data_IF_574210017464
#
_entry.id   IF_574210017464
#
_cell.length_a   1.000
_cell.length_b   1.000
_cell.length_c   1.000
_cell.angle_alpha   90.00
_cell.angle_beta   90.00
_cell.angle_gamma   90.00
#
_symmetry.space_group_name_H-M   'P 1'
#
loop_
_entity.id
_entity.type
_entity.pdbx_description
1 polymer ?
#
# COMPACT_ATOMS: atom_id res chain seq x y z
N UNK A 1 -7.52 -33.37 32.64
CA UNK A 1 -6.30 -32.51 31.31
C UNK A 1 -7.25 -32.55 30.04
N UNK A 2 -6.52 -31.25 29.35
CA UNK A 2 -7.03 -31.09 27.81
C UNK A 2 -5.66 -31.09 27.16
N UNK A 3 -6.01 -31.95 26.29
CA UNK A 3 -4.49 -32.54 25.38
C UNK A 3 -5.50 -31.51 24.00
N UNK A 4 -5.10 -29.79 23.53
CA UNK A 4 -5.27 -29.36 22.44
C UNK A 4 -4.21 -29.50 21.42
N UNK A 5 -4.39 -31.10 20.84
CA UNK A 5 -3.82 -31.26 19.47
C UNK A 5 -3.66 -29.78 18.31
N UNK A 6 -3.14 -29.26 18.42
CA UNK A 6 -2.94 -27.89 17.36
C UNK A 6 -1.61 -28.16 16.42
N UNK A 7 -1.56 -29.66 15.79
CA UNK A 7 -0.89 -30.04 15.12
C UNK A 7 -0.98 -30.02 13.59
N UNK A 8 -1.55 -29.50 12.92
CA UNK A 8 -1.85 -29.49 11.32
C UNK A 8 -0.47 -28.68 10.71
N UNK A 9 0.78 -28.82 10.59
CA UNK A 9 1.57 -28.08 10.21
C UNK A 9 0.91 -28.65 8.54
N UNK A 10 1.32 -28.21 7.67
CA UNK A 10 1.58 -28.47 6.69
C UNK A 10 3.08 -28.50 6.15
N UNK A 11 3.09 -30.03 5.78
CA UNK A 11 4.71 -31.01 5.45
C UNK A 11 5.26 -30.75 4.57
N UNK A 12 4.43 -29.33 3.46
CA UNK A 12 5.40 -28.82 2.13
C UNK A 12 5.92 -27.38 2.92
N UNK A 13 5.40 -26.85 4.24
CA UNK A 13 5.85 -25.81 4.66
C UNK A 13 6.76 -25.83 5.72
N UNK A 14 7.41 -27.56 6.43
CA UNK A 14 7.80 -28.09 7.28
C UNK A 14 9.05 -28.81 6.57
N UNK A 15 8.80 -29.26 5.56
CA UNK A 15 10.10 -30.34 5.08
C UNK A 15 10.95 -29.48 3.66
N UNK A 16 10.14 -28.20 3.49
CA UNK A 16 10.01 -27.29 2.70
C UNK A 16 9.59 -28.41 0.67
N UNK A 17 9.74 -27.21 0.21
CA UNK A 17 9.20 -27.75 -1.48
C UNK A 17 10.32 -26.43 -1.95
N UNK A 18 11.11 -27.02 -3.12
CA UNK A 18 12.39 -26.62 -4.27
C UNK A 18 11.04 -25.35 -5.57
N UNK A 19 9.97 -25.79 -5.28
CA UNK A 19 9.06 -25.52 -6.98
C UNK A 19 7.92 -24.38 -5.89
N UNK A 20 7.78 -24.43 -4.67
CA UNK A 20 7.33 -23.21 -3.92
C UNK A 20 7.86 -21.78 -4.51
N UNK A 21 6.65 -21.01 -5.72
CA UNK A 21 6.89 -19.98 -5.85
C UNK A 21 5.75 -18.59 -5.40
N UNK A 22 4.42 -19.76 -4.97
CA UNK A 22 3.28 -18.19 -4.10
C UNK A 22 3.41 -19.06 -2.82
N UNK A 23 3.33 -18.16 -2.00
CA UNK A 23 2.50 -18.71 -0.45
C UNK A 23 1.49 -17.98 0.08
N UNK A 24 0.01 -18.28 0.10
CA UNK A 24 -0.72 -17.42 0.91
C UNK A 24 -0.92 -18.21 2.31
N UNK A 25 -0.53 -17.49 3.07
CA UNK A 25 -1.02 -18.21 4.62
C UNK A 25 -1.55 -17.40 5.34
N UNK A 26 -2.56 -17.75 6.47
CA UNK A 26 -3.11 -16.98 7.85
C UNK A 26 -1.70 -17.87 8.72
N UNK A 27 -1.37 -16.42 9.20
CA UNK A 27 -0.07 -16.21 10.23
C UNK A 27 -0.01 -17.09 11.24
N UNK A 28 -1.96 -17.60 11.92
CA UNK A 28 -2.02 -18.18 12.83
C UNK A 28 -2.19 -19.57 12.73
N UNK A 29 -2.34 -20.46 11.56
CA UNK A 29 -2.41 -21.60 11.19
C UNK A 29 -0.92 -23.05 11.01
N UNK A 30 -0.11 -21.92 10.78
CA UNK A 30 1.67 -22.58 10.55
C UNK A 30 2.37 -21.56 10.15
N UNK A 31 3.46 -21.78 11.10
CA UNK A 31 5.10 -20.95 10.48
C UNK A 31 5.96 -21.62 9.87
N UNK A 32 6.15 -20.94 8.19
CA UNK A 32 7.06 -21.50 7.57
C UNK A 32 8.56 -21.65 8.29
N UNK A 33 9.12 -22.33 7.76
CA UNK A 33 10.50 -22.95 8.44
C UNK A 33 11.34 -22.02 6.76
N UNK A 34 12.04 -21.46 7.25
CA UNK A 34 12.92 -20.72 6.74
C UNK A 34 13.64 -21.28 5.19
N UNK A 35 13.92 -22.69 4.98
CA UNK A 35 14.12 -23.68 3.64
C UNK A 35 12.90 -23.86 2.46
N UNK A 36 12.07 -23.71 3.31
CA UNK A 36 10.13 -23.76 2.68
C UNK A 36 10.13 -22.57 1.76
N UNK A 37 11.15 -21.33 2.45
CA UNK A 37 10.59 -19.87 1.56
C UNK A 37 11.47 -19.24 0.90
N UNK A 38 12.92 -20.15 0.58
CA UNK A 38 14.10 -19.69 0.11
C UNK A 38 13.69 -19.57 -1.80
N UNK A 39 12.63 -19.99 -2.37
CA UNK A 39 12.05 -19.89 -3.46
C UNK A 39 11.08 -19.35 -4.63
N UNK A 40 10.87 -18.70 -2.90
CA UNK A 40 9.44 -17.57 -3.28
C UNK A 40 9.42 -16.63 -3.77
N UNK A 41 8.15 -16.06 -4.78
CA UNK A 41 8.79 -15.11 -5.92
C UNK A 41 7.27 -14.05 -4.87
N UNK A 42 6.35 -14.75 -4.53
CA UNK A 42 4.77 -14.49 -3.87
C UNK A 42 4.55 -14.83 -2.65
N UNK A 43 5.17 -13.75 -1.56
CA UNK A 43 4.31 -14.14 0.06
C UNK A 43 3.13 -13.02 0.12
N UNK A 44 1.77 -13.25 0.70
CA UNK A 44 0.87 -12.88 1.39
C UNK A 44 0.85 -13.74 2.85
N UNK A 45 1.20 -12.76 3.43
CA UNK A 45 0.75 -13.11 5.27
C UNK A 45 -0.45 -12.49 5.69
N UNK A 46 -1.18 -13.43 5.66
CA UNK A 46 -2.37 -12.53 6.27
C UNK A 46 -2.50 -13.45 7.69
N UNK A 47 -3.17 -12.60 8.82
CA UNK A 47 -3.66 -12.31 10.10
C UNK A 47 -4.89 -12.61 10.46
N UNK A 48 -5.73 -13.31 9.98
CA UNK A 48 -7.12 -13.26 10.76
C UNK A 48 -7.40 -14.03 11.85
N UNK A 49 -6.37 -14.45 12.99
CA UNK A 49 -6.67 -15.09 14.22
C UNK A 49 -5.86 -14.38 14.97
N UNK A 50 -6.81 -14.08 15.94
CA UNK A 50 -5.83 -13.03 16.90
C UNK A 50 -4.75 -14.29 18.36
N UNK A 51 -5.33 -15.48 18.32
CA UNK A 51 -4.91 -16.19 18.94
C UNK A 51 -3.26 -16.16 18.72
N UNK A 52 -2.40 -15.90 17.91
CA UNK A 52 -1.19 -16.05 17.54
C UNK A 52 -0.66 -14.74 17.61
N UNK A 53 0.27 -14.22 18.37
CA UNK A 53 0.89 -13.15 17.98
C UNK A 53 2.29 -12.91 17.37
N UNK A 54 2.16 -12.56 16.23
CA UNK A 54 3.79 -12.58 15.38
C UNK A 54 4.37 -11.44 15.83
N UNK A 55 5.38 -11.72 16.59
CA UNK A 55 6.80 -11.03 16.67
C UNK A 55 7.35 -10.20 15.77
N UNK A 56 8.01 -9.31 15.70
CA UNK A 56 8.85 -8.61 14.65
C UNK A 56 9.65 -9.51 14.33
N UNK A 57 10.67 -9.96 15.09
CA UNK A 57 12.04 -10.66 14.99
C UNK A 57 11.52 -11.88 13.98
N UNK A 58 10.03 -12.89 13.94
CA UNK A 58 9.67 -13.62 13.59
C UNK A 58 9.39 -12.92 12.03
N UNK A 59 8.97 -12.22 11.97
CA UNK A 59 9.05 -11.72 10.72
C UNK A 59 9.82 -11.43 9.73
N UNK A 60 10.40 -10.84 10.77
CA UNK A 60 12.13 -10.61 9.90
C UNK A 60 12.66 -12.25 9.05
N UNK A 61 12.86 -12.89 10.43
CA UNK A 61 13.14 -14.26 9.51
C UNK A 61 12.08 -14.85 8.66
N UNK A 62 10.62 -14.66 8.36
CA UNK A 62 10.26 -14.92 7.01
C UNK A 62 10.27 -13.96 5.97
N UNK A 63 10.51 -13.14 6.43
CA UNK A 63 10.56 -11.91 4.88
C UNK A 63 11.99 -12.10 4.47
N UNK A 64 13.31 -12.70 5.45
CA UNK A 64 14.66 -12.72 4.96
C UNK A 64 14.92 -13.89 4.25
N UNK A 65 13.91 -14.68 4.57
CA UNK A 65 14.40 -16.32 3.77
C UNK A 65 14.78 -16.79 2.33
N UNK A 66 13.09 -15.41 1.71
CA UNK A 66 13.11 -15.98 0.32
C UNK A 66 14.56 -15.04 -0.05
N UNK A 67 15.36 -15.45 -1.42
CA UNK A 67 16.07 -14.87 -1.88
C UNK A 67 15.49 -14.02 -3.04
N UNK A 68 14.66 -14.39 -3.72
CA UNK A 68 13.94 -13.88 -4.99
C UNK A 68 12.51 -13.54 -4.43
N UNK A 69 12.14 -13.19 -3.32
CA UNK A 69 10.96 -12.37 -3.42
C UNK A 69 10.65 -11.48 -4.66
N UNK A 70 9.58 -11.33 -5.11
CA UNK A 70 9.35 -9.87 -5.69
C UNK A 70 7.99 -8.80 -5.50
N UNK A 71 6.99 -10.20 -4.74
CA UNK A 71 6.08 -10.04 -4.12
C UNK A 71 5.50 -10.27 -2.82
N UNK A 72 5.01 -8.94 -1.88
CA UNK A 72 4.94 -9.35 -0.53
C UNK A 72 3.95 -8.00 -0.14
N UNK A 73 2.91 -9.13 0.29
CA UNK A 73 1.51 -8.67 1.04
C UNK A 73 1.70 -8.76 2.73
N UNK A 74 1.59 -7.94 3.96
CA UNK A 74 1.22 -7.90 4.54
C UNK A 74 0.19 -7.76 5.26
N UNK A 75 -0.72 -8.29 5.80
CA UNK A 75 -1.55 -8.33 6.49
C UNK A 75 -2.18 -8.59 7.65
N UNK A 76 -2.45 -7.61 9.07
CA UNK A 76 -2.06 -7.72 10.22
C UNK A 76 -1.55 -7.15 11.38
N UNK A 77 -1.63 -7.56 12.38
CA UNK A 77 -0.76 -7.12 13.60
C UNK A 77 -0.08 -7.76 14.07
N UNK A 78 1.02 -6.96 14.14
CA UNK A 78 2.80 -7.19 14.97
C UNK A 78 2.29 -7.17 16.84
N UNK A 79 3.06 -7.54 17.83
CA UNK A 79 3.09 -7.67 19.08
C UNK A 79 4.09 -6.08 18.76
N UNK A 80 3.22 -5.16 19.70
CA UNK A 80 3.83 -3.56 19.35
C UNK A 80 5.35 -3.67 20.27
N UNK A 81 5.26 -4.34 21.62
CA UNK A 81 6.12 -4.53 22.32
C UNK A 81 7.73 -4.95 21.70
N UNK A 82 7.60 -5.72 20.66
CA UNK A 82 8.47 -6.52 19.96
C UNK A 82 8.84 -5.60 18.72
N UNK A 83 8.44 -4.34 18.41
CA UNK A 83 9.02 -3.53 17.48
C UNK A 83 10.34 -3.20 18.04
N UNK A 84 11.25 -3.01 17.47
CA UNK A 84 12.03 -1.89 17.37
C UNK A 84 12.21 -0.84 17.93
N UNK A 85 12.99 -0.19 18.98
CA UNK A 85 12.37 0.78 19.92
C UNK A 85 13.10 2.06 18.92
N UNK A 86 14.09 1.41 18.41
CA UNK A 86 15.33 2.39 17.80
C UNK A 86 14.43 3.10 16.24
N UNK A 87 14.29 4.43 15.81
CA UNK A 87 13.61 4.94 15.23
C UNK A 87 14.60 5.49 14.01
N UNK A 88 15.97 5.22 14.53
CA UNK A 88 17.21 5.89 13.82
C UNK A 88 18.40 5.03 13.48
N UNK A 89 17.97 4.27 13.55
CA UNK A 89 19.11 2.82 13.15
C UNK A 89 19.41 3.62 11.38
N UNK A 90 21.05 3.71 11.43
CA UNK A 90 21.16 4.34 9.83
C UNK A 90 21.29 3.18 9.05
N UNK A 91 21.21 2.36 9.01
CA UNK A 91 20.93 0.80 8.55
C UNK A 91 19.27 0.15 8.13
N UNK A 92 19.30 -0.07 7.13
CA UNK A 92 17.87 -0.94 6.99
C UNK A 92 18.23 -2.51 7.45
N UNK A 93 17.87 -2.83 8.67
CA UNK A 93 17.66 -4.26 9.21
C UNK A 93 17.90 -5.05 8.79
N UNK A 94 17.00 -5.07 7.35
CA UNK A 94 17.12 -5.82 5.80
C UNK A 94 16.53 -5.94 4.74
N UNK A 95 17.30 -6.23 3.71
CA UNK A 95 16.91 -6.40 2.44
C UNK A 95 16.67 -6.77 1.54
N UNK A 96 15.35 -6.01 0.79
CA UNK A 96 14.53 -7.00 0.26
C UNK A 96 14.66 -6.56 -0.97
N UNK A 97 16.34 -6.79 -2.09
CA UNK A 97 16.63 -6.31 -3.00
C UNK A 97 15.87 -6.61 -4.83
N UNK A 98 15.10 -7.33 -4.66
CA UNK A 98 14.66 -7.98 -5.70
C UNK A 98 13.06 -7.32 -5.70
N UNK A 99 12.19 -6.99 -4.15
CA UNK A 99 10.93 -6.40 -4.30
C UNK A 99 10.51 -5.58 -5.22
N UNK A 100 9.47 -5.82 -5.87
CA UNK A 100 8.64 -4.74 -7.12
C UNK A 100 7.49 -4.43 -6.10
N UNK A 101 6.60 -5.12 -5.53
CA UNK A 101 5.81 -4.75 -4.95
C UNK A 101 5.59 -4.75 -3.64
N UNK A 102 5.15 -3.96 -2.74
CA UNK A 102 4.85 -4.44 -1.14
C UNK A 102 3.37 -3.74 -1.01
N UNK A 103 2.59 -4.37 -0.23
CA UNK A 103 1.01 -4.40 -0.03
C UNK A 103 1.49 -4.14 1.65
N UNK A 104 0.97 -3.71 2.05
CA UNK A 104 1.18 -3.37 4.05
C UNK A 104 -0.54 -2.65 4.47
N UNK A 105 -1.36 -3.75 5.22
CA UNK A 105 -2.73 -3.68 5.50
C UNK A 105 -2.73 -3.99 7.22
N UNK A 106 -2.27 -2.86 8.06
CA UNK A 106 -2.22 -2.89 9.46
C UNK A 106 -2.32 -1.18 10.00
N UNK A 107 -1.97 -1.39 11.19
CA UNK A 107 -1.69 0.02 12.38
C UNK A 107 -0.79 1.15 11.86
N UNK A 108 -0.58 2.30 11.62
CA UNK A 108 -0.06 3.12 10.57
C UNK A 108 1.34 3.18 11.65
N UNK A 109 1.50 2.79 13.12
CA UNK A 109 2.47 2.73 13.41
C UNK A 109 3.57 1.97 13.26
N UNK A 110 3.34 0.28 12.62
CA UNK A 110 3.58 -0.52 12.39
C UNK A 110 3.83 -0.67 11.32
N UNK A 111 2.96 -0.01 10.05
CA UNK A 111 3.40 0.33 8.42
C UNK A 111 4.96 1.22 8.57
N UNK A 112 4.61 2.52 9.66
CA UNK A 112 6.23 3.19 9.61
C UNK A 112 6.80 2.79 9.74
N UNK A 113 7.01 1.81 10.73
CA UNK A 113 8.45 1.26 11.37
C UNK A 113 8.79 0.27 10.34
N UNK A 114 8.07 -0.43 9.70
CA UNK A 114 8.56 -1.42 8.60
C UNK A 114 9.15 -0.78 7.68
N UNK A 115 8.59 -0.01 6.77
CA UNK A 115 9.42 0.89 5.71
C UNK A 115 10.74 1.39 6.39
N UNK A 116 10.75 1.86 7.74
CA UNK A 116 11.93 1.92 8.03
C UNK A 116 13.60 1.42 8.13
N UNK A 117 12.74 -0.12 8.78
CA UNK A 117 13.91 -1.41 8.48
C UNK A 117 14.04 -1.91 7.10
N UNK A 118 13.08 -1.59 6.21
CA UNK A 118 13.50 -2.44 5.25
C UNK A 118 13.56 -2.05 4.18
N UNK A 119 14.95 -2.31 3.49
CA UNK A 119 15.52 -2.04 1.95
C UNK A 119 14.83 -2.38 1.38
N UNK A 120 14.16 -1.55 0.04
CA UNK A 120 14.02 -2.13 -0.95
C UNK A 120 14.06 -1.29 -2.54
N UNK A 121 15.31 -1.35 -2.85
CA UNK A 121 15.75 -0.45 -3.95
C UNK A 121 15.19 -0.60 -5.46
N UNK A 122 14.60 -1.91 -5.29
CA UNK A 122 13.58 -2.07 -7.28
C UNK A 122 12.30 -1.70 -6.83
N UNK A 123 11.57 -1.67 -5.55
CA UNK A 123 10.07 -1.29 -5.32
C UNK A 123 9.64 -0.14 -6.58
N UNK A 124 8.54 -0.51 -6.94
CA UNK A 124 8.11 0.09 -8.35
C UNK A 124 6.51 0.37 -7.49
N UNK A 125 5.71 -0.39 -6.81
CA UNK A 125 4.44 -0.19 -6.19
C UNK A 125 4.59 -0.64 -4.58
N UNK A 126 3.91 0.54 -4.19
CA UNK A 126 3.89 0.75 -2.40
C UNK A 126 2.20 0.89 -2.28
N UNK A 127 1.87 -0.22 -1.46
CA UNK A 127 0.18 -0.26 -1.22
C UNK A 127 0.25 0.00 0.13
N UNK A 128 -0.32 1.14 1.10
CA UNK A 128 -0.68 1.54 2.30
C UNK A 128 -2.16 1.66 2.72
N UNK A 129 -2.41 0.59 3.60
CA UNK A 129 -3.83 0.46 4.13
C UNK A 129 -3.45 0.56 5.53
N UNK A 130 -4.31 1.19 6.31
CA UNK A 130 -4.80 1.44 7.71
C UNK A 130 -5.74 1.68 8.58
N UNK A 131 -5.95 0.41 9.29
CA UNK A 131 -7.24 0.74 9.74
C UNK A 131 -6.99 2.27 10.91
N UNK A 132 -6.59 2.35 11.16
CA UNK A 132 -6.33 3.67 12.27
C UNK A 132 -5.96 4.79 11.82
N UNK A 133 -6.38 5.27 10.42
CA UNK A 133 -5.93 6.47 10.02
C UNK A 133 -4.68 7.07 9.66
N UNK A 134 -3.60 6.01 9.50
CA UNK A 134 -1.93 6.28 9.77
C UNK A 134 -1.44 7.18 10.77
N UNK A 135 -2.24 7.19 11.60
CA UNK A 135 -1.64 7.64 13.35
C UNK A 135 -0.67 6.85 13.27
N UNK A 136 0.53 8.09 13.79
CA UNK A 136 2.23 8.14 14.00
C UNK A 136 2.74 7.36 12.25
N UNK A 137 2.21 7.50 11.26
CA UNK A 137 2.88 7.54 10.39
C UNK A 137 3.85 8.32 9.78
N UNK A 138 4.03 9.55 10.67
CA UNK A 138 4.67 10.99 10.66
C UNK A 138 6.01 10.17 11.10
N UNK A 139 6.34 9.29 11.76
CA UNK A 139 7.47 8.93 12.20
C UNK A 139 8.52 8.34 11.01
N UNK A 140 8.06 7.92 9.93
CA UNK A 140 8.44 7.33 8.98
C UNK A 140 8.83 8.99 7.76
N UNK A 141 7.60 9.82 7.58
CA UNK A 141 8.15 10.86 6.92
C UNK A 141 9.07 12.03 7.67
N UNK A 142 9.30 12.12 8.58
CA UNK A 142 10.10 12.68 9.23
C UNK A 142 11.28 12.11 9.53
N UNK A 143 11.59 10.65 9.20
CA UNK A 143 12.89 10.24 9.66
C UNK A 143 14.18 11.29 8.69
N UNK A 144 15.32 10.56 9.14
CA UNK A 144 16.51 11.05 8.20
C UNK A 144 16.80 10.50 6.84
N UNK A 145 16.56 8.85 7.06
CA UNK A 145 16.25 8.05 5.73
C UNK A 145 15.24 8.55 4.99
N UNK A 146 14.28 9.43 5.19
CA UNK A 146 13.44 9.92 3.72
C UNK A 146 14.04 11.66 3.24
N UNK A 147 14.10 12.32 4.46
CA UNK A 147 14.67 13.33 4.37
C UNK A 147 16.01 13.88 3.53
N UNK A 148 16.67 12.60 3.40
CA UNK A 148 18.21 12.79 3.09
C UNK A 148 18.70 13.33 1.53
N UNK A 149 17.49 13.94 0.74
CA UNK A 149 17.60 14.12 -0.38
C UNK A 149 17.64 12.92 -1.27
N UNK A 150 17.93 11.94 -0.85
CA UNK A 150 17.82 10.69 -1.38
C UNK A 150 16.24 9.80 -1.48
N UNK A 151 15.67 9.47 -2.18
CA UNK A 151 14.64 8.93 -2.25
C UNK A 151 14.90 7.79 -1.32
N UNK A 152 13.95 7.17 -0.33
CA UNK A 152 14.12 5.81 0.46
C UNK A 152 13.70 5.17 -0.66
N UNK A 153 12.74 4.70 -1.71
CA UNK A 153 12.40 3.98 -2.68
C UNK A 153 13.05 4.76 -4.31
N UNK A 154 13.54 4.32 -4.82
CA UNK A 154 14.05 5.75 -6.09
C UNK A 154 13.41 5.09 -7.19
N UNK A 155 12.63 3.90 -7.32
CA UNK A 155 12.09 2.97 -8.55
C UNK A 155 10.52 3.35 -8.17
N UNK A 156 9.97 4.07 -6.74
CA UNK A 156 8.78 3.70 -6.69
C UNK A 156 7.66 4.60 -7.70
N UNK A 157 6.80 4.04 -8.39
CA UNK A 157 5.97 4.70 -9.75
C UNK A 157 4.76 4.80 -9.05
N UNK A 158 4.30 3.68 -8.29
CA UNK A 158 2.76 3.55 -7.35
C UNK A 158 2.41 3.61 -6.36
N UNK A 159 1.74 4.42 -5.95
CA UNK A 159 1.48 4.49 -4.52
C UNK A 159 0.18 4.59 -4.43
N UNK A 160 -0.75 3.41 -3.65
CA UNK A 160 -1.51 3.20 -3.31
C UNK A 160 -1.97 3.70 -1.92
N UNK A 161 -3.05 4.27 -1.82
CA UNK A 161 -3.64 4.70 0.03
C UNK A 161 -4.92 4.39 0.52
N UNK A 162 -5.05 3.93 1.16
CA UNK A 162 -6.34 2.91 1.42
C UNK A 162 -6.60 3.69 3.26
N UNK A 163 -7.62 3.40 3.31
CA UNK A 163 -8.21 4.01 4.94
C UNK A 163 -9.14 5.54 5.16
N UNK A 164 -9.41 6.02 6.06
CA UNK A 164 -10.54 6.57 6.65
C UNK A 164 -9.76 7.99 6.68
N UNK A 165 -8.52 8.05 6.61
CA UNK A 165 -7.51 9.10 6.96
C UNK A 165 -6.23 9.20 6.56
N UNK A 166 -5.67 10.17 5.55
CA UNK A 166 -5.05 9.86 4.37
C UNK A 166 -3.66 10.67 5.14
N UNK A 167 -2.47 10.50 5.27
CA UNK A 167 -1.29 11.40 5.59
C UNK A 167 -1.14 12.30 4.87
N UNK A 168 -0.37 13.08 5.62
CA UNK A 168 0.64 14.52 4.60
C UNK A 168 1.70 13.25 4.18
N UNK A 169 2.11 12.90 3.02
CA UNK A 169 3.53 12.16 2.55
C UNK A 169 4.14 12.57 1.29
N UNK A 170 3.53 13.77 0.93
CA UNK A 170 3.92 14.41 -0.20
C UNK A 170 5.35 14.50 -0.37
N UNK A 171 6.15 14.97 0.44
CA UNK A 171 7.34 15.07 0.19
C UNK A 171 8.13 13.46 0.54
N UNK A 172 7.68 12.30 0.95
CA UNK A 172 7.98 11.47 1.29
C UNK A 172 8.13 10.66 -0.58
N UNK A 173 7.37 10.75 -0.71
CA UNK A 173 7.33 10.18 -2.39
C UNK A 173 7.08 10.78 -3.47
N UNK A 174 8.27 11.61 -3.87
CA UNK A 174 8.35 13.01 -5.09
C UNK A 174 8.30 12.07 -6.16
N UNK A 175 9.04 10.91 -6.56
CA UNK A 175 9.10 9.93 -7.65
C UNK A 175 7.58 9.71 -8.38
N UNK A 176 6.70 9.18 -7.86
CA UNK A 176 5.73 8.43 -7.97
C UNK A 176 5.06 9.54 -9.33
N UNK A 177 4.37 8.70 -10.05
CA UNK A 177 3.57 8.58 -11.50
C UNK A 177 2.50 8.41 -11.46
N UNK A 178 2.14 7.69 -10.20
CA UNK A 178 0.61 6.84 -10.09
C UNK A 178 0.10 7.21 -8.97
N UNK A 179 -0.88 7.95 -8.54
CA UNK A 179 -2.08 7.60 -7.29
C UNK A 179 -2.93 7.21 -7.80
N UNK A 180 -3.25 6.06 -6.03
CA UNK A 180 -4.42 5.79 -6.29
C UNK A 180 -5.08 5.62 -4.76
N UNK A 181 -6.54 6.30 -4.78
CA UNK A 181 -6.87 6.65 -3.51
C UNK A 181 -8.20 5.89 -3.67
N UNK A 182 -8.16 4.90 -2.26
CA UNK A 182 -8.67 3.81 -2.47
C UNK A 182 -9.75 4.02 -1.37
N UNK A 183 -11.11 3.83 -1.18
CA UNK A 183 -12.14 3.95 0.23
C UNK A 183 -12.08 5.09 1.09
N UNK A 184 -11.67 6.44 0.25
CA UNK A 184 -12.01 7.64 0.74
C UNK A 184 -13.48 7.78 0.93
N UNK A 185 -13.37 7.60 2.93
CA UNK A 185 -14.99 8.08 3.51
C UNK A 185 -15.08 9.61 3.37
N UNK A 186 -16.45 10.10 4.17
CA UNK A 186 -16.56 11.29 4.37
C UNK A 186 -16.09 11.66 4.83
N UNK A 187 -15.35 11.66 6.52
CA UNK A 187 -14.45 11.88 7.14
C UNK A 187 -13.09 12.31 7.01
N UNK A 188 -12.70 11.79 5.75
CA UNK A 188 -11.35 12.42 5.21
C UNK A 188 -11.10 13.51 4.42
N UNK A 189 -12.34 14.03 3.85
CA UNK A 189 -12.33 15.38 3.18
C UNK A 189 -10.47 16.98 3.49
N UNK A 190 -10.77 16.76 4.93
CA UNK A 190 -9.59 17.82 4.84
C UNK A 190 -8.52 17.55 4.57
N UNK A 191 -8.29 15.89 4.81
CA UNK A 191 -6.91 15.39 4.83
C UNK A 191 -6.86 14.80 3.52
N UNK A 192 -7.81 14.51 2.36
CA UNK A 192 -7.49 14.53 0.96
C UNK A 192 -6.82 16.04 0.46
N UNK A 193 -7.50 17.20 0.89
CA UNK A 193 -7.13 18.65 0.33
C UNK A 193 -5.71 18.85 0.87
N UNK A 194 -5.35 18.25 1.91
CA UNK A 194 -3.84 18.12 2.83
C UNK A 194 -3.06 17.27 1.74
N UNK A 195 -4.14 15.98 1.51
CA UNK A 195 -2.47 14.97 1.00
C UNK A 195 -2.19 15.69 -0.45
N UNK A 196 -3.37 16.42 -1.67
CA UNK A 196 -3.55 16.70 -2.80
C UNK A 196 -2.25 17.85 -3.07
N UNK A 197 -2.64 18.51 -1.79
CA UNK A 197 -1.62 19.70 -1.57
C UNK A 197 -0.38 19.87 -2.17
N UNK A 198 0.42 18.23 -2.26
CA UNK A 198 1.42 18.02 -2.30
C UNK A 198 2.14 18.48 -4.16
N UNK A 199 3.24 18.45 -4.22
CA UNK A 199 4.15 18.63 -5.01
C UNK A 199 4.68 17.37 -5.76
N UNK A 200 3.76 16.87 -6.16
CA UNK A 200 4.23 15.58 -7.20
C UNK A 200 4.68 16.02 -8.61
N UNK A 201 5.64 16.13 -8.93
CA UNK A 201 6.43 17.00 -10.31
C UNK A 201 6.00 15.49 -11.25
N UNK A 202 5.92 14.31 -10.81
CA UNK A 202 5.75 13.45 -12.18
C UNK A 202 4.71 12.64 -12.22
N UNK A 203 3.70 13.08 -11.21
CA UNK A 203 2.48 12.83 -10.97
C UNK A 203 1.86 12.87 -12.47
N UNK A 204 0.97 12.03 -13.38
CA UNK A 204 0.59 12.10 -14.28
C UNK A 204 -1.44 10.98 -14.50
N UNK A 205 -1.09 10.29 -13.39
CA UNK A 205 -2.14 9.45 -13.65
C UNK A 205 -3.01 9.43 -11.62
N UNK A 206 -4.20 9.99 -11.90
CA UNK A 206 -4.83 9.74 -10.65
C UNK A 206 -6.13 8.60 -10.80
N UNK A 207 -5.58 7.26 -10.14
CA UNK A 207 -6.46 6.50 -9.53
C UNK A 207 -7.65 6.54 -8.30
N UNK A 208 -9.28 6.79 -8.43
CA UNK A 208 -9.75 6.92 -7.70
C UNK A 208 -11.01 6.48 -7.32
N UNK A 209 -11.72 6.19 -5.75
CA UNK A 209 -12.59 4.93 -5.14
C UNK A 209 -13.36 5.84 -4.44
N UNK A 210 -14.12 5.95 -4.65
CA UNK A 210 -15.48 7.12 -3.05
C UNK A 210 -15.93 5.83 -2.55
N UNK A 211 -16.25 5.22 -1.23
CA UNK A 211 -17.23 4.64 -0.64
C UNK A 211 -18.43 5.57 0.09
N UNK A 212 -19.40 5.49 0.10
CA UNK A 212 -20.32 6.53 1.18
C UNK A 212 -21.36 7.13 0.47
N UNK A 213 -22.25 7.72 0.65
CA UNK A 213 -23.59 8.64 0.34
C UNK A 213 -23.09 9.49 -0.49
N UNK A 214 -24.15 9.84 -1.59
CA UNK A 214 -23.97 11.03 -2.23
C UNK A 214 -23.57 12.11 -1.73
N UNK A 215 -23.83 12.75 -0.74
CA UNK A 215 -23.95 14.59 -0.34
C UNK A 215 -22.13 14.56 -0.52
N UNK A 216 -21.78 13.15 0.08
CA UNK A 216 -20.45 14.13 0.19
C UNK A 216 -19.07 13.66 -1.06
N UNK A 217 -20.15 12.91 -2.07
CA UNK A 217 -19.15 12.83 -3.12
C UNK A 217 -19.70 14.34 -4.10
N UNK A 218 -20.39 14.91 -3.62
CA UNK A 218 -20.16 16.49 -4.31
C UNK A 218 -18.86 17.01 -4.24
N UNK A 219 -18.63 17.16 -2.77
CA UNK A 219 -17.56 18.02 -1.64
C UNK A 219 -16.10 17.41 -2.19
N UNK A 220 -16.45 15.95 -2.42
CA UNK A 220 -15.24 15.34 -2.76
C UNK A 220 -14.95 15.60 -4.48
N UNK A 221 -15.92 15.60 -5.38
CA UNK A 221 -15.19 16.21 -6.82
C UNK A 221 -15.00 17.60 -6.56
N UNK A 222 -15.23 18.21 -5.93
CA UNK A 222 -14.55 19.86 -5.84
C UNK A 222 -13.56 20.40 -5.39
N UNK A 223 -13.20 19.36 -4.41
CA UNK A 223 -11.69 19.05 -3.95
C UNK A 223 -11.07 18.48 -5.12
N UNK A 224 -11.09 17.14 -5.77
CA UNK A 224 -10.43 16.71 -6.81
C UNK A 224 -10.20 17.79 -7.76
N UNK A 225 -11.50 17.93 -8.43
CA UNK A 225 -11.26 19.01 -9.73
C UNK A 225 -10.89 20.09 -9.85
N UNK A 226 -10.45 21.05 -8.17
CA UNK A 226 -9.82 22.04 -7.83
C UNK A 226 -8.25 21.34 -7.59
N UNK A 227 -8.00 20.53 -7.38
CA UNK A 227 -6.55 20.29 -7.55
C UNK A 227 -6.20 19.82 -8.87
N UNK A 228 -7.28 18.95 -9.79
CA UNK A 228 -6.86 19.04 -11.50
C UNK A 228 -6.43 20.66 -12.03
N UNK A 229 -7.53 21.88 -11.65
CA UNK A 229 -7.11 22.72 -12.43
C UNK A 229 -5.86 23.55 -11.46
N UNK A 230 -5.62 23.34 -10.63
CA UNK A 230 -4.16 23.71 -9.80
C UNK A 230 -3.61 23.31 -10.69
N UNK A 231 -3.19 21.89 -10.69
CA UNK A 231 -2.04 20.94 -11.27
C UNK A 231 -1.97 21.85 -13.16
N UNK A 232 -3.28 21.48 -13.72
CA UNK A 232 -2.50 22.32 -14.89
C UNK A 232 -2.26 23.59 -15.38
N UNK A 233 -2.55 24.52 -14.41
CA UNK A 233 -2.37 25.95 -14.42
C UNK A 233 -0.71 26.47 -13.98
N UNK A 234 -0.32 24.98 -13.25
CA UNK A 234 1.07 24.88 -13.17
C UNK A 234 1.92 23.95 -13.80
N UNK A 235 1.50 23.51 -15.12
CA UNK A 235 2.03 23.22 -16.42
C UNK A 235 2.04 21.67 -15.66
N UNK A 236 1.20 21.27 -14.95
CA UNK A 236 2.01 19.57 -14.80
C UNK A 236 0.49 18.68 -14.33
N UNK A 237 -0.19 18.78 -15.54
CA UNK A 237 -1.88 18.02 -15.71
C UNK A 237 -1.29 16.16 -15.21
N UNK A 238 -2.56 16.24 -14.48
CA UNK A 238 -3.00 14.99 -14.56
C UNK A 238 -3.58 14.38 -15.87
N UNK A 239 -2.93 13.67 -16.61
CA UNK A 239 -3.80 13.25 -18.28
C UNK A 239 -4.10 12.35 -18.00
N UNK A 240 -4.41 11.43 -17.22
CA UNK A 240 -5.42 10.04 -16.70
C UNK A 240 -6.33 10.11 -15.52
N UNK A 241 -7.11 10.22 -15.35
CA UNK A 241 -8.36 10.40 -14.40
C UNK A 241 -9.18 8.87 -14.64
N UNK A 242 -8.66 7.73 -13.57
CA UNK A 242 -9.32 6.24 -13.72
C UNK A 242 -10.11 6.43 -12.43
N UNK A 243 -10.87 6.11 -12.91
CA UNK A 243 -12.12 5.89 -11.84
C UNK A 243 -12.93 4.68 -11.71
N UNK A 244 -13.53 4.20 -10.38
CA UNK A 244 -14.47 2.96 -10.23
C UNK A 244 -15.74 3.43 -10.98
N UNK A 245 -16.52 1.63 -11.41
CA UNK A 245 -17.58 1.99 -12.24
C UNK A 245 -18.63 2.95 -11.21
N UNK A 246 -18.49 3.22 -10.32
CA UNK A 246 -19.63 4.15 -9.53
C UNK A 246 -19.15 5.94 -9.66
N UNK A 247 -18.16 6.13 -9.75
CA UNK A 247 -17.50 7.60 -9.26
C UNK A 247 -17.61 7.57 -11.03
N UNK A 248 -17.67 6.90 -11.92
CA UNK A 248 -18.13 7.37 -13.33
C UNK A 248 -19.21 7.58 -14.01
N UNK A 249 -20.11 6.84 -13.09
CA UNK A 249 -21.62 7.59 -13.12
C UNK A 249 -21.81 8.84 -12.86
N UNK A 250 -21.49 9.34 -11.53
CA UNK A 250 -21.24 10.33 -10.45
C UNK A 250 -20.92 11.31 -11.86
N UNK A 251 -19.46 11.40 -12.74
CA UNK A 251 -19.07 12.04 -13.36
C UNK A 251 -20.06 11.70 -14.91
N UNK A 252 -20.42 11.08 -15.22
CA UNK A 252 -21.61 11.02 -16.28
C UNK A 252 -22.79 11.94 -15.82
N UNK A 253 -23.24 11.91 -14.76
CA UNK A 253 -24.50 12.48 -14.44
C UNK A 253 -23.68 14.73 -13.51
N UNK A 254 -22.89 14.59 -14.23
CA UNK A 254 -22.38 16.01 -14.34
C UNK A 254 -22.41 16.60 -12.65
N UNK A 255 -22.53 15.65 -11.85
CA UNK A 255 -22.13 15.63 -10.71
C UNK A 255 -20.79 16.27 -10.27
N UNK A 256 -19.95 15.71 -10.90
CA UNK A 256 -18.61 16.70 -10.57
C UNK A 256 -18.44 17.37 -11.86
N UNK A 257 -17.75 18.79 -11.90
CA UNK A 257 -17.98 20.02 -12.73
C UNK A 257 -16.64 20.30 -12.82
N UNK A 258 -16.11 21.12 -14.04
CA UNK A 258 -15.03 21.87 -13.87
C UNK A 258 -14.05 21.16 -14.18
N UNK A 259 -13.62 19.19 -14.08
CA UNK A 259 -12.74 18.64 -14.73
C UNK A 259 -11.62 19.02 -15.82
N UNK A 260 -10.61 19.45 -15.82
CA UNK A 260 -9.90 19.85 -16.90
C UNK A 260 -9.92 19.14 -18.13
N UNK A 261 -9.81 19.56 -19.34
CA UNK A 261 -10.09 19.12 -21.11
C UNK A 261 -8.69 18.17 -20.66
N UNK A 262 -7.89 18.86 -20.38
CA UNK A 262 -6.42 18.02 -20.04
C UNK A 262 -5.87 16.56 -19.69
N UNK A 263 -7.40 16.36 -18.67
CA UNK A 263 -7.97 15.00 -18.12
C UNK A 263 -8.65 14.20 -18.67
N UNK A 264 -8.63 13.19 -19.17
CA UNK A 264 -9.09 11.78 -19.76
C UNK A 264 -9.31 11.46 -18.75
N UNK A 265 -10.94 11.35 -18.38
CA UNK A 265 -11.58 10.27 -17.68
C UNK A 265 -11.81 9.17 -17.97
N UNK A 266 -11.98 8.23 -17.53
CA UNK A 266 -11.94 6.76 -17.71
C UNK A 266 -12.17 5.94 -16.71
N UNK A 267 -13.39 5.00 -16.64
CA UNK A 267 -13.05 3.41 -15.86
C UNK A 267 -11.85 2.98 -15.69
N UNK A 268 -11.23 2.63 -14.68
CA UNK A 268 -10.28 2.03 -14.39
C UNK A 268 -10.17 0.52 -14.83
N UNK A 269 -9.04 -0.01 -15.45
CA UNK A 269 -9.20 -1.49 -15.77
C UNK A 269 -7.78 -1.84 -16.43
N UNK A 270 -7.95 -3.20 -15.94
CA UNK A 270 -6.52 -3.81 -16.33
C UNK A 270 -5.77 -3.22 -17.92
N UNK A 271 -6.39 -2.56 -18.85
CA UNK A 271 -5.52 -1.87 -20.00
C UNK A 271 -5.00 -0.70 -19.82
N UNK A 272 -5.50 0.00 -19.05
CA UNK A 272 -5.29 1.60 -19.15
C UNK A 272 -4.35 1.59 -17.59
N UNK A 273 -4.28 0.49 -16.56
CA UNK A 273 -3.47 0.72 -15.14
C UNK A 273 -2.72 -0.50 -14.78
N UNK A 274 -1.38 -0.64 -15.58
CA UNK A 274 -0.47 -1.66 -15.24
C UNK A 274 -0.02 -2.02 -13.90
N UNK A 275 -0.37 -1.55 -12.66
CA UNK A 275 0.49 -1.91 -11.65
C UNK A 275 0.50 -3.32 -11.07
N UNK A 276 1.65 -3.18 -10.49
CA UNK A 276 2.24 -4.86 -10.62
C UNK A 276 1.00 -5.44 -9.98
N UNK A 277 0.58 -5.23 -8.60
CA UNK A 277 -0.63 -5.48 -7.71
C UNK A 277 -1.70 -6.10 -8.48
N UNK A 278 -2.01 -5.52 -9.57
CA UNK A 278 -3.50 -5.50 -10.74
C UNK A 278 -3.90 -7.01 -11.12
N UNK A 279 -2.98 -7.90 -11.54
CA UNK A 279 -3.35 -8.67 -11.62
C UNK A 279 -2.62 -9.80 -10.69
N UNK A 280 -2.74 -9.32 -9.31
CA UNK A 280 -2.28 -10.81 -8.62
C UNK A 280 -3.69 -10.67 -7.50
N UNK A 281 -4.77 -10.04 -7.60
CA UNK A 281 -5.94 -9.96 -6.46
C UNK A 281 -7.16 -10.39 -7.17
N UNK A 282 -7.69 -10.69 -6.53
CA UNK A 282 -9.19 -11.25 -6.87
C UNK A 282 -9.97 -10.24 -6.38
N UNK A 283 -9.93 -9.25 -7.32
CA UNK A 283 -11.06 -7.96 -7.20
C UNK A 283 -12.48 -8.39 -7.24
N UNK A 284 -13.04 -7.64 -6.40
CA UNK A 284 -14.51 -7.86 -6.74
C UNK A 284 -15.45 -7.46 -7.95
N UNK A 285 -15.99 -8.12 -9.02
CA UNK A 285 -16.42 -7.86 -9.73
C UNK A 285 -16.83 -6.25 -10.32
N UNK A 286 -16.92 -5.21 -9.19
CA UNK A 286 -17.59 -3.78 -9.43
C UNK A 286 -16.11 -2.89 -9.78
N UNK A 287 -15.28 -3.69 -9.54
CA UNK A 287 -13.67 -3.12 -9.46
C UNK A 287 -12.92 -3.23 -10.89
N UNK A 288 -13.69 -4.44 -11.82
CA UNK A 288 -13.17 -4.74 -12.91
C UNK A 288 -14.37 -4.02 -14.07
#
# INVERSE_FOLDING_TARGET
>A
MPFTIWQTGFTILELGSSQLAFLKIDVGDCMPVAASLRRLTSLHLDKRRSDMLLTFPMLVDILTAPYCLLYLSFKGNISPNTLPLQTAALDPDFQLHHLKALKISTRGLVAAKLLLFLSAPKLESLWLETNDGFRFFSIFCESSQVSSGCPKFPQLQYLILGGYNLPSIFSTFPSITHLRLIHIGTLALGNLETTLAGQWASLHTLVFSLFGLEESSKQTGDIVASWLRSRVSHGRPIHNFLVNHHVFGIIGTKFWTDIPVETKVQRVSAENYMEPWWNQEDWPDWIR
#
